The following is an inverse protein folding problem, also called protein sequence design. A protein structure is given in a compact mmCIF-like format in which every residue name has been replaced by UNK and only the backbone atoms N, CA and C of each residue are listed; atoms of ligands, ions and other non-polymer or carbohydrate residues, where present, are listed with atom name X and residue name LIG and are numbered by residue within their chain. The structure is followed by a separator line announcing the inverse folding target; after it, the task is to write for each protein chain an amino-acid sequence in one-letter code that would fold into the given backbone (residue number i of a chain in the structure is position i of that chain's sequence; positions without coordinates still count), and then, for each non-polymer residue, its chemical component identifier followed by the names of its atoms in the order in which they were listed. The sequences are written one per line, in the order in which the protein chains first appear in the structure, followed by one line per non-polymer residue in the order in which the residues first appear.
data_IF_804171568225
#
_entry.id   IF_804171568225
#
_cell.length_a   1.000
_cell.length_b   1.000
_cell.length_c   1.000
_cell.angle_alpha   90.00
_cell.angle_beta   90.00
_cell.angle_gamma   90.00
#
_symmetry.space_group_name_H-M   'P 1'
#
loop_
_entity.id
_entity.type
_entity.pdbx_description
1 polymer ?
#
# COMPACT_ATOMS: atom_id res chain seq x y z
N UNK A 1 54.08 1.48 24.61
CA UNK A 1 52.65 0.57 24.41
C UNK A 1 51.09 1.14 23.84
N UNK A 2 51.50 2.46 23.47
CA UNK A 2 50.46 3.33 23.63
C UNK A 2 49.29 4.26 22.69
N UNK A 3 49.95 4.12 21.63
CA UNK A 3 49.65 4.57 20.35
C UNK A 3 48.85 2.89 20.04
N UNK A 4 48.81 2.05 20.17
CA UNK A 4 48.13 0.63 19.86
C UNK A 4 46.58 1.13 20.76
N UNK A 5 46.96 1.33 22.06
CA UNK A 5 45.11 1.89 22.82
C UNK A 5 44.86 3.31 22.09
N UNK A 6 45.61 4.53 21.34
CA UNK A 6 44.90 5.57 21.19
C UNK A 6 44.04 5.19 19.42
N UNK A 7 44.68 4.07 18.52
CA UNK A 7 44.15 3.78 17.75
C UNK A 7 43.25 2.63 18.02
N UNK A 8 42.65 1.58 19.06
CA UNK A 8 41.71 1.38 19.30
C UNK A 8 40.32 1.97 20.23
N UNK A 9 40.51 3.12 20.11
CA UNK A 9 39.77 4.25 20.81
C UNK A 9 38.96 4.97 19.56
N UNK A 10 40.06 5.34 18.47
CA UNK A 10 39.69 5.79 17.41
C UNK A 10 39.04 4.82 16.28
N UNK A 11 39.13 3.31 16.46
CA UNK A 11 37.72 2.68 15.59
C UNK A 11 36.87 2.79 16.46
N UNK A 12 36.55 3.33 17.66
CA UNK A 12 34.52 3.13 18.68
C UNK A 12 33.88 4.04 18.29
N UNK A 13 34.54 4.90 16.88
CA UNK A 13 33.47 6.35 16.56
C UNK A 13 33.26 5.79 15.17
N UNK A 14 33.16 4.50 14.74
CA UNK A 14 32.07 3.66 14.03
C UNK A 14 30.80 3.81 14.26
N UNK A 15 29.84 4.33 15.17
CA UNK A 15 28.93 4.17 15.92
C UNK A 15 27.50 4.99 15.58
N UNK A 16 27.42 5.90 14.40
CA UNK A 16 26.70 7.03 14.01
C UNK A 16 25.54 6.45 13.49
N UNK A 17 25.41 5.59 12.66
CA UNK A 17 24.45 4.72 12.14
C UNK A 17 23.48 4.25 13.13
N UNK A 18 24.35 3.10 13.58
CA UNK A 18 22.83 2.46 14.47
C UNK A 18 22.13 3.21 15.29
N UNK A 19 22.58 4.33 16.10
CA UNK A 19 21.55 5.14 16.88
C UNK A 19 20.72 5.51 16.21
N UNK A 20 20.59 5.99 14.93
CA UNK A 20 19.46 6.64 13.56
C UNK A 20 18.30 5.65 13.58
N UNK A 21 19.12 4.47 13.00
CA UNK A 21 18.11 3.40 12.67
C UNK A 21 17.38 2.97 14.38
N UNK A 22 17.84 2.68 15.54
CA UNK A 22 17.17 2.44 16.64
C UNK A 22 15.93 3.50 16.66
N UNK A 23 15.91 4.81 16.73
CA UNK A 23 15.18 5.87 16.25
C UNK A 23 13.80 5.90 15.71
N UNK A 24 14.25 5.15 14.53
CA UNK A 24 13.52 5.11 13.54
C UNK A 24 12.37 3.64 13.92
N UNK A 25 13.33 2.90 14.00
CA UNK A 25 12.70 1.23 14.67
C UNK A 25 11.48 1.57 15.86
N UNK A 26 12.09 2.74 16.72
CA UNK A 26 10.82 3.05 17.80
C UNK A 26 9.82 3.34 17.50
N UNK A 27 10.01 4.91 16.58
CA UNK A 27 9.34 5.62 15.96
C UNK A 27 8.09 4.55 15.15
N UNK A 28 8.24 3.88 14.28
CA UNK A 28 8.07 3.19 13.24
C UNK A 28 7.24 1.75 14.46
N UNK A 29 7.66 1.07 15.49
CA UNK A 29 6.79 0.46 15.91
C UNK A 29 6.19 1.15 17.40
N UNK A 30 5.86 2.13 17.65
CA UNK A 30 4.83 3.01 17.81
C UNK A 30 3.75 2.83 17.01
N UNK A 31 3.93 3.48 16.06
CA UNK A 31 2.97 3.76 14.70
C UNK A 31 2.21 2.70 14.11
N UNK A 32 2.66 1.21 14.21
CA UNK A 32 2.23 0.14 13.88
C UNK A 32 1.20 -0.63 15.12
N UNK A 33 1.59 -0.05 16.60
CA UNK A 33 0.95 -0.63 17.55
C UNK A 33 -0.10 -0.07 17.82
N UNK A 34 -0.20 1.88 17.43
CA UNK A 34 -1.52 2.64 17.47
C UNK A 34 -2.15 2.07 16.23
N UNK A 35 -1.78 1.99 15.18
CA UNK A 35 -2.21 1.45 14.21
C UNK A 35 -3.25 0.03 14.52
N UNK A 36 -2.75 -0.78 14.61
CA UNK A 36 -3.12 -2.21 15.39
C UNK A 36 -4.25 -1.84 16.20
N UNK A 37 -3.58 -1.04 17.40
CA UNK A 37 -4.79 -0.69 18.25
C UNK A 37 -6.40 -0.13 17.95
N UNK A 38 -5.83 0.66 17.07
CA UNK A 38 -6.86 1.20 15.81
C UNK A 38 -7.83 0.38 15.34
N UNK A 39 -7.56 -0.69 14.49
CA UNK A 39 -7.71 -2.16 13.90
C UNK A 39 -8.58 -2.58 15.02
N UNK A 40 -7.78 -2.86 15.95
CA UNK A 40 -8.52 -3.66 17.09
C UNK A 40 -9.90 -3.36 18.08
N UNK A 41 -9.54 -1.92 17.98
CA UNK A 41 -10.88 -0.90 18.61
C UNK A 41 -12.29 -0.86 17.65
N UNK A 42 -12.10 -1.44 16.45
CA UNK A 42 -12.94 -1.47 15.20
C UNK A 42 -13.85 -2.61 15.26
N UNK A 43 -13.43 -4.04 16.16
CA UNK A 43 -14.07 -4.92 16.45
C UNK A 43 -15.36 -5.00 17.21
N UNK A 44 -15.86 -4.30 17.69
CA UNK A 44 -16.98 -3.75 18.35
C UNK A 44 -18.38 -2.92 17.72
N UNK A 45 -17.75 -2.60 16.79
CA UNK A 45 -18.97 -1.75 15.95
C UNK A 45 -19.60 -1.62 14.85
N UNK A 46 -20.62 -1.30 15.16
CA UNK A 46 -21.59 -1.87 14.46
C UNK A 46 -21.22 -1.36 13.04
N UNK A 47 -21.53 -2.64 11.51
CA UNK A 47 -21.11 -2.70 10.23
C UNK A 47 -21.43 -1.50 9.26
N UNK A 48 -22.81 -0.94 9.66
CA UNK A 48 -23.06 0.27 9.08
C UNK A 48 -22.49 2.16 9.40
N UNK A 49 -21.95 1.80 10.63
CA UNK A 49 -21.17 3.30 10.57
C UNK A 49 -20.36 4.11 10.43
N UNK A 50 -20.54 5.20 9.31
CA UNK A 50 -19.73 5.97 9.07
C UNK A 50 -18.00 6.34 9.79
N UNK A 51 -18.37 6.09 10.78
CA UNK A 51 -17.11 6.01 11.51
C UNK A 51 -16.04 4.72 11.20
N UNK A 52 -16.67 3.52 11.08
CA UNK A 52 -16.30 2.72 11.20
C UNK A 52 -15.37 2.42 9.71
N UNK A 53 -15.87 3.46 8.22
CA UNK A 53 -15.06 3.60 7.07
C UNK A 53 -14.02 4.87 7.07
N UNK A 54 -14.30 5.62 8.43
CA UNK A 54 -13.34 6.53 8.80
C UNK A 54 -12.14 5.81 9.19
N UNK A 55 -12.03 4.94 10.09
CA UNK A 55 -11.39 4.61 10.64
C UNK A 55 -10.73 3.26 9.87
N UNK A 56 -10.94 2.99 8.88
CA UNK A 56 -10.75 2.08 7.93
C UNK A 56 -9.70 2.87 6.97
N UNK A 57 -9.99 4.34 6.64
CA UNK A 57 -9.37 5.44 5.69
C UNK A 57 -7.82 5.13 6.46
N UNK A 58 -8.37 6.06 8.30
CA UNK A 58 -7.05 6.45 9.04
C UNK A 58 -5.84 5.06 8.80
N UNK A 59 -6.42 4.24 9.20
CA UNK A 59 -5.62 2.54 9.34
C UNK A 59 -4.61 2.60 7.96
N UNK A 60 -5.19 2.34 6.63
CA UNK A 60 -4.72 2.60 5.51
C UNK A 60 -3.96 3.94 5.13
N UNK A 61 -3.81 5.13 5.83
CA UNK A 61 -3.30 6.50 5.61
C UNK A 61 -1.82 6.37 6.83
N UNK A 62 -2.66 5.43 7.87
CA UNK A 62 -1.28 5.15 9.01
C UNK A 62 -0.48 4.35 8.54
N UNK A 63 -0.79 3.15 7.88
CA UNK A 63 0.24 1.80 6.89
C UNK A 63 1.10 2.75 5.48
N UNK A 64 0.56 3.67 5.06
CA UNK A 64 1.24 4.42 3.39
C UNK A 64 1.99 5.31 4.21
N UNK A 65 1.79 6.16 5.34
CA UNK A 65 2.68 6.72 5.84
C UNK A 65 3.88 6.47 6.51
N UNK A 66 3.91 5.13 7.01
CA UNK A 66 5.12 4.09 7.52
C UNK A 66 5.60 3.96 6.82
N UNK A 67 5.40 3.26 5.81
CA UNK A 67 5.89 3.14 4.39
C UNK A 67 7.09 4.31 3.63
N UNK A 68 6.13 5.59 3.89
CA UNK A 68 6.95 6.23 2.96
C UNK A 68 8.14 6.97 4.17
N UNK A 69 7.66 6.61 5.57
CA UNK A 69 8.57 6.99 6.34
C UNK A 69 10.45 6.50 6.64
N UNK A 70 9.54 4.80 6.55
CA UNK A 70 11.00 4.18 5.95
C UNK A 70 11.65 4.52 4.81
N UNK A 71 11.12 4.44 3.91
CA UNK A 71 11.55 5.02 2.85
C UNK A 71 12.28 6.00 2.68
N UNK A 72 11.67 7.02 3.36
CA UNK A 72 12.30 8.84 3.31
C UNK A 72 13.35 8.68 4.21
N UNK A 73 13.32 8.05 5.60
CA UNK A 73 14.33 8.24 6.30
C UNK A 73 15.71 7.34 5.71
N UNK A 74 15.97 6.17 5.46
CA UNK A 74 16.44 5.30 4.54
C UNK A 74 17.41 5.90 3.40
N UNK A 75 16.57 7.00 2.75
CA UNK A 75 16.64 7.89 1.78
C UNK A 75 17.22 8.92 1.98
N UNK A 76 16.72 9.51 2.77
CA UNK A 76 17.45 10.78 3.63
C UNK A 76 18.79 10.97 4.48
N UNK A 77 19.27 9.92 5.21
CA UNK A 77 20.57 10.02 5.94
C UNK A 77 21.01 9.28 5.08
N UNK A 78 21.42 9.65 3.55
CA UNK A 78 21.82 9.06 2.76
C UNK A 78 22.49 9.82 1.41
N UNK A 79 23.40 11.22 2.06
CA UNK A 79 24.31 11.81 1.03
C UNK A 79 25.40 10.78 0.75
N UNK A 80 25.95 9.94 1.68
CA UNK A 80 26.93 8.68 1.40
C UNK A 80 26.28 7.70 0.53
N UNK A 81 25.05 7.46 0.52
CA UNK A 81 24.28 5.95 0.32
C UNK A 81 23.63 6.29 -1.20
N UNK A 82 23.13 7.41 -1.82
CA UNK A 82 22.21 7.71 -2.93
C UNK A 82 22.62 6.88 -4.12
N UNK A 83 23.92 6.46 -4.46
CA UNK A 83 23.76 4.97 -5.36
C UNK A 83 23.24 3.84 -5.26
N UNK A 84 23.00 3.17 -3.83
CA UNK A 84 22.23 2.73 -3.08
C UNK A 84 20.40 2.82 -3.42
N UNK A 85 20.42 4.07 -3.74
CA UNK A 85 18.95 4.21 -3.59
C UNK A 85 17.85 3.91 -5.15
N UNK A 86 19.29 4.17 -5.85
CA UNK A 86 18.87 4.11 -7.22
C UNK A 86 18.60 2.41 -7.46
N UNK A 87 19.35 1.38 -6.67
CA UNK A 87 19.04 -0.57 -6.46
C UNK A 87 18.05 -0.48 -5.85
N UNK A 88 17.59 0.44 -5.11
CA UNK A 88 16.04 0.10 -4.30
C UNK A 88 14.48 0.75 -5.06
N UNK A 89 15.11 2.38 -5.76
CA UNK A 89 13.84 2.24 -6.41
C UNK A 89 13.29 2.08 -8.09
N UNK A 90 14.61 1.91 -8.27
CA UNK A 90 14.33 0.81 -9.64
C UNK A 90 13.18 -0.72 -9.20
N UNK A 91 14.18 -1.42 -8.47
CA UNK A 91 12.58 -2.48 -8.21
C UNK A 91 11.65 -2.28 -7.90
N UNK A 92 11.34 -0.75 -7.16
CA UNK A 92 10.29 -0.41 -6.23
C UNK A 92 9.05 -0.06 -7.92
N UNK A 93 10.03 0.90 -8.37
CA UNK A 93 9.15 1.32 -9.87
C UNK A 93 9.21 0.19 -10.81
N UNK A 94 9.56 -0.99 -10.80
CA UNK A 94 9.31 -1.89 -11.70
C UNK A 94 8.04 -2.78 -11.01
N UNK A 95 8.27 -3.07 -9.45
CA UNK A 95 6.75 -3.72 -9.01
C UNK A 95 5.85 -2.60 -9.10
N UNK A 96 5.76 -1.53 -9.16
CA UNK A 96 4.11 -0.89 -9.51
C UNK A 96 3.79 -1.12 -10.57
N UNK A 97 4.86 -0.82 -11.78
CA UNK A 97 4.92 -1.34 -13.17
C UNK A 97 4.11 -2.30 -13.66
N UNK A 98 4.81 -3.48 -12.63
CA UNK A 98 4.27 -5.17 -12.97
C UNK A 98 2.98 -5.14 -12.70
N UNK A 99 2.61 -4.98 -11.42
CA UNK A 99 1.18 -5.13 -11.08
C UNK A 99 0.11 -4.20 -11.44
N UNK A 100 0.34 -2.76 -11.90
CA UNK A 100 -0.32 -2.14 -13.14
C UNK A 100 -0.28 -2.66 -14.61
N UNK A 101 0.90 -3.77 -15.10
CA UNK A 101 0.59 -4.22 -16.17
C UNK A 101 -0.26 -5.44 -16.35
N UNK A 102 0.27 -6.09 -15.18
CA UNK A 102 -1.05 -7.52 -14.77
C UNK A 102 -2.06 -7.16 -14.74
N UNK A 103 -2.65 -5.89 -13.64
CA UNK A 103 -3.89 -5.57 -13.85
C UNK A 103 -4.72 -5.48 -14.69
N UNK A 104 -4.21 -4.34 -15.84
CA UNK A 104 -4.52 -4.21 -17.16
C UNK A 104 -4.57 -5.51 -18.10
N UNK A 105 -3.63 -6.50 -18.05
CA UNK A 105 -3.71 -7.83 -18.65
C UNK A 105 -4.99 -8.82 -18.23
N UNK A 106 -4.67 -8.71 -16.83
CA UNK A 106 -6.09 -9.79 -16.05
C UNK A 106 -7.62 -8.98 -16.20
N UNK A 107 -7.29 -7.37 -16.60
CA UNK A 107 -8.98 -6.97 -17.23
C UNK A 107 -9.16 -7.32 -18.14
N UNK A 108 -7.98 -7.29 -19.36
CA UNK A 108 -8.06 -7.83 -20.91
C UNK A 108 -8.46 -9.22 -20.64
N UNK A 109 -7.94 -9.85 -19.88
CA UNK A 109 -8.71 -10.99 -19.94
C UNK A 109 -9.61 -11.73 -19.70
N UNK A 110 -10.21 -11.38 -18.60
CA UNK A 110 -11.75 -11.07 -18.19
C UNK A 110 -12.55 -11.19 -19.29
N UNK A 111 -12.49 -9.75 -19.69
CA UNK A 111 -12.86 -9.23 -20.69
C UNK A 111 -13.35 -10.27 -22.16
N UNK A 112 -11.93 -10.71 -22.49
CA UNK A 112 -12.29 -11.76 -23.39
C UNK A 112 -12.98 -13.09 -23.21
N UNK A 113 -12.61 -13.44 -22.45
CA UNK A 113 -13.74 -14.63 -21.09
C UNK A 113 -14.95 -14.33 -21.54
N UNK A 114 -15.62 -12.95 -21.31
CA UNK A 114 -16.95 -12.72 -20.91
C UNK A 114 -17.59 -12.67 -22.82
N UNK A 115 -16.97 -12.40 -23.41
CA UNK A 115 -17.06 -12.29 -24.52
C UNK A 115 -17.98 -13.60 -25.44
N UNK A 116 -16.59 -14.87 -25.12
CA UNK A 116 -17.03 -15.47 -25.99
C UNK A 116 -17.53 -16.96 -24.94
N UNK A 117 -18.01 -16.47 -23.70
CA UNK A 117 -18.97 -17.21 -23.07
C UNK A 117 -20.21 -17.44 -23.51
N UNK A 118 -20.71 -18.68 -23.69
CA UNK A 118 -22.16 -18.65 -24.63
C UNK A 118 -22.75 -18.32 -23.52
N UNK A 119 -23.12 -18.47 -22.63
CA UNK A 119 -24.40 -18.54 -21.28
C UNK A 119 -23.95 -16.97 -21.15
N UNK A 120 -22.96 -15.96 -20.76
CA UNK A 120 -22.99 -14.94 -21.09
C UNK A 120 -23.91 -13.92 -21.94
N UNK A 121 -23.37 -14.45 -23.17
CA UNK A 121 -24.29 -13.47 -24.33
C UNK A 121 -25.65 -14.01 -24.29
N UNK A 122 -25.88 -15.10 -23.92
CA UNK A 122 -27.95 -15.67 -23.78
C UNK A 122 -28.24 -14.65 -22.55
N UNK A 123 -27.91 -14.74 -21.51
CA UNK A 123 -28.60 -13.53 -21.06
C UNK A 123 -28.15 -12.22 -20.85
N UNK A 124 -27.39 -11.56 -21.65
CA UNK A 124 -27.44 -10.68 -22.12
C UNK A 124 -28.31 -10.03 -23.29
N UNK A 125 -29.18 -11.37 -23.96
CA UNK A 125 -29.70 -10.97 -25.33
C UNK A 125 -31.03 -11.27 -24.49
N UNK A 126 -31.15 -11.81 -23.46
CA UNK A 126 -33.00 -12.09 -23.16
C UNK A 126 -33.52 -11.50 -22.28
N UNK A 127 -32.49 -10.26 -21.59
CA UNK A 127 -32.90 -9.48 -20.91
C UNK A 127 -33.39 -7.91 -21.43
N UNK A 128 -34.23 -7.82 -22.14
CA UNK A 128 -35.68 -6.84 -22.61
C UNK A 128 -37.09 -7.00 -23.33
N UNK A 129 -37.64 -7.55 -22.22
CA UNK A 129 -38.78 -7.31 -22.82
C UNK A 129 -39.27 -5.42 -22.45
N UNK A 130 -39.42 -5.23 -24.06
CA UNK A 130 -39.58 -3.32 -23.99
C UNK A 130 -40.88 -2.94 -23.22
N UNK A 131 -40.64 -2.02 -22.02
CA UNK A 131 -41.63 -1.93 -21.23
C UNK A 131 -42.14 -0.60 -22.06
N UNK A 132 -43.40 -1.17 -22.83
CA UNK A 132 -44.39 -0.18 -23.60
C UNK A 132 -44.71 1.28 -22.16
N UNK A 133 -43.88 2.16 -22.34
CA UNK A 133 -44.75 3.75 -21.73
C UNK A 133 -45.91 3.75 -22.19
N UNK A 134 -46.50 3.48 -21.32
CA UNK A 134 -48.65 3.90 -21.59
C UNK A 134 -48.58 5.10 -22.56
N UNK A 135 -49.16 4.65 -23.28
CA UNK A 135 -50.32 6.01 -24.20
C UNK A 135 -51.43 5.57 -24.05
N UNK A 136 -52.01 6.46 -23.20
CA UNK A 136 -53.59 6.70 -23.05
C UNK A 136 -54.38 6.47 -24.36
N UNK A 137 -55.94 5.34 -24.27
CA UNK A 137 -56.97 5.89 -25.04
C UNK A 137 -57.79 5.13 -24.24
N UNK A 138 -58.51 5.23 -23.15
CA UNK A 138 -60.04 6.02 -23.63
C UNK A 138 -60.82 4.79 -23.86
N UNK A 139 -61.73 3.93 -23.43
CA UNK A 139 -63.35 3.98 -23.12
C UNK A 139 -63.39 3.04 -22.29
#
# INVERSE_FOLDING_TARGET
MDHSIESLAEERHAGGGVKEIWRVTIILSVLTIVELALGFSMIGMDEQSLKRHIIKGIIVILMLAKAFYIVAYFMHLKHELRNMIMTIVVPLCLFIWFISAFLADGNSFKNYKNKWDRNHLEHSKEKMPVQEEGTHHLE
#
